data_IF_781933731435
#
_entry.id   IF_781933731435
#
_cell.length_a   1.000
_cell.length_b   1.000
_cell.length_c   1.000
_cell.angle_alpha   90.00
_cell.angle_beta   90.00
_cell.angle_gamma   90.00
#
_symmetry.space_group_name_H-M   'P 1'
#
loop_
_entity.id
_entity.type
_entity.pdbx_description
1 polymer ?
#
# COMPACT_ATOMS: atom_id res chain seq x y z
N UNK A 1 10.16 -27.52 -0.89
CA UNK A 1 8.95 -27.16 0.14
C UNK A 1 7.63 -27.41 -0.25
N UNK A 2 6.79 -28.13 0.86
CA UNK A 2 5.85 -28.35 0.20
C UNK A 2 4.53 -27.42 -0.14
N UNK A 3 3.41 -27.31 -0.84
CA UNK A 3 2.86 -26.17 -1.11
C UNK A 3 2.00 -25.40 -0.28
N UNK A 4 1.70 -24.62 -0.30
CA UNK A 4 0.72 -23.44 0.89
C UNK A 4 -1.00 -23.75 0.66
N UNK A 5 -1.60 -24.20 1.62
CA UNK A 5 -2.49 -24.21 1.44
C UNK A 5 -3.92 -23.15 0.74
N UNK A 6 -4.44 -23.41 -0.38
CA UNK A 6 -4.88 -22.50 -1.10
C UNK A 6 -6.01 -21.38 -0.12
N UNK A 7 -6.19 -21.75 0.92
CA UNK A 7 -7.12 -21.07 2.22
C UNK A 7 -5.94 -19.86 2.12
N UNK A 8 -5.10 -19.95 2.83
CA UNK A 8 -3.72 -19.02 2.94
C UNK A 8 -2.98 -18.28 1.83
N UNK A 9 -3.19 -19.12 0.64
CA UNK A 9 -1.79 -18.84 -0.19
C UNK A 9 -2.81 -17.59 -0.93
N UNK A 10 -3.95 -17.39 -0.93
CA UNK A 10 -5.03 -16.07 -1.31
C UNK A 10 -4.87 -14.84 -0.37
N UNK A 11 -4.53 -15.24 0.75
CA UNK A 11 -4.43 -13.74 2.07
C UNK A 11 -3.09 -13.34 1.60
N UNK A 12 -2.12 -14.42 1.96
CA UNK A 12 -0.75 -14.13 1.43
C UNK A 12 -0.19 -13.37 -0.03
N UNK A 13 -0.76 -13.45 -0.60
CA UNK A 13 -0.95 -13.10 -2.51
C UNK A 13 -1.61 -11.90 -2.24
N UNK A 14 -2.69 -11.44 -1.52
CA UNK A 14 -2.90 -10.37 -1.54
C UNK A 14 -2.30 -9.23 -0.68
N UNK A 15 -1.73 -9.78 0.89
CA UNK A 15 -0.72 -9.22 1.47
C UNK A 15 0.45 -8.65 0.55
N UNK A 16 1.08 -9.56 -0.38
CA UNK A 16 2.60 -9.46 -0.76
C UNK A 16 2.16 -8.59 -1.95
N UNK A 17 0.92 -7.99 -2.42
CA UNK A 17 0.72 -7.87 -3.95
C UNK A 17 0.45 -6.06 -3.13
N UNK A 18 -0.26 -5.72 -2.04
CA UNK A 18 -0.03 -4.21 -1.22
C UNK A 18 1.73 -4.03 -1.18
N UNK A 19 2.46 -5.15 -0.48
CA UNK A 19 3.71 -4.73 0.19
C UNK A 19 4.44 -3.91 -1.08
N UNK A 20 4.30 -4.64 -2.38
CA UNK A 20 5.33 -4.36 -3.51
C UNK A 20 4.57 -3.14 -3.76
N UNK A 21 3.46 -2.78 -4.00
CA UNK A 21 3.03 -0.84 -4.39
C UNK A 21 3.67 0.10 -3.85
N UNK A 22 3.42 -0.72 -2.13
CA UNK A 22 4.01 0.31 -1.00
C UNK A 22 5.32 0.66 -1.25
N UNK A 23 5.98 -0.53 -1.40
CA UNK A 23 7.87 -0.34 -1.75
C UNK A 23 7.71 0.57 -2.83
N UNK A 24 6.69 0.33 -4.17
CA UNK A 24 7.35 0.91 -5.24
C UNK A 24 6.85 2.80 -4.79
N UNK A 25 5.93 2.76 -3.91
CA UNK A 25 5.61 4.38 -3.55
C UNK A 25 6.71 4.81 -2.67
N UNK A 26 7.35 4.41 -1.80
CA UNK A 26 8.53 4.37 -0.96
C UNK A 26 9.53 5.16 -1.95
N UNK A 27 10.21 3.95 -2.77
CA UNK A 27 11.34 4.06 -3.64
C UNK A 27 11.16 5.32 -4.70
N UNK A 28 9.90 5.43 -5.29
CA UNK A 28 9.97 6.22 -6.54
C UNK A 28 8.93 7.60 -6.51
N UNK A 29 8.33 7.83 -4.74
CA UNK A 29 7.07 8.88 -4.79
C UNK A 29 5.97 8.86 -5.38
N UNK A 30 5.34 10.33 -5.27
CA UNK A 30 3.82 10.24 -6.10
C UNK A 30 2.95 9.50 -5.55
N UNK A 31 2.00 10.62 -5.28
CA UNK A 31 0.61 10.35 -5.06
C UNK A 31 -0.46 9.38 -5.25
N UNK A 32 -0.42 9.02 -6.29
CA UNK A 32 -1.01 7.98 -6.84
C UNK A 32 -0.28 7.00 -6.67
N UNK A 33 0.93 6.67 -6.33
CA UNK A 33 1.26 5.29 -5.94
C UNK A 33 1.06 5.09 -4.40
N UNK A 34 1.45 5.98 -3.69
CA UNK A 34 0.64 6.00 -1.97
C UNK A 34 -1.03 5.17 -2.14
N UNK A 35 -1.81 6.04 -2.47
CA UNK A 35 -2.94 5.82 -2.92
C UNK A 35 -2.89 4.08 -3.51
N UNK A 36 -2.74 3.64 -4.45
CA UNK A 36 -2.90 2.72 -5.17
C UNK A 36 -2.25 1.74 -4.01
N UNK A 37 -1.33 2.19 -2.66
CA UNK A 37 -0.97 0.81 -1.89
C UNK A 37 -2.15 1.02 -0.77
N UNK A 38 -2.59 2.27 -0.47
CA UNK A 38 -3.41 2.20 0.62
C UNK A 38 -4.52 1.30 -0.21
N UNK A 39 -5.30 1.65 -1.36
CA UNK A 39 -6.33 1.11 -1.41
C UNK A 39 -6.03 -0.48 -1.71
N UNK A 40 -4.98 -0.86 -2.00
CA UNK A 40 -4.68 -2.37 -2.18
C UNK A 40 -4.95 -2.78 -0.66
N UNK A 41 -4.43 -2.16 0.42
CA UNK A 41 -4.07 -2.55 1.82
C UNK A 41 -5.20 -3.27 2.54
N UNK A 42 -5.07 -4.44 3.21
CA UNK A 42 -6.01 -5.29 3.66
C UNK A 42 -7.29 -4.36 4.82
N UNK A 43 -6.66 -3.42 5.42
CA UNK A 43 -7.34 -2.60 6.25
C UNK A 43 -7.83 -1.55 5.81
N UNK A 44 -7.82 -0.90 4.69
CA UNK A 44 -8.01 0.04 4.33
C UNK A 44 -9.08 -0.06 2.98
N UNK A 45 -8.65 -0.79 1.88
CA UNK A 45 -9.62 -1.01 0.80
C UNK A 45 -10.85 -0.46 0.46
N UNK A 46 -11.03 0.92 0.83
CA UNK A 46 -12.10 1.99 0.70
C UNK A 46 -11.52 2.88 -0.35
N UNK A 47 -11.91 3.21 -1.59
CA UNK A 47 -11.74 4.17 -2.02
C UNK A 47 -11.54 5.58 -1.30
N UNK A 48 -12.98 6.10 -0.74
CA UNK A 48 -12.52 6.89 0.11
C UNK A 48 -11.88 7.63 1.29
N UNK A 49 -11.68 6.53 1.89
CA UNK A 49 -11.02 6.40 3.07
C UNK A 49 -9.17 6.06 2.65
N UNK A 50 -8.84 5.53 1.57
CA UNK A 50 -8.03 5.67 0.91
C UNK A 50 -7.34 7.03 0.13
N UNK A 51 -7.82 7.84 -0.43
CA UNK A 51 -7.73 8.82 -0.80
C UNK A 51 -7.67 10.17 0.49
N UNK A 52 -8.69 9.86 1.30
CA UNK A 52 -8.17 10.69 1.82
C UNK A 52 -6.84 10.55 3.06
N UNK A 53 -6.77 9.31 3.11
CA UNK A 53 -5.58 8.61 3.99
C UNK A 53 -3.98 9.42 3.08
N UNK A 54 -4.00 9.63 1.92
CA UNK A 54 -2.99 9.43 1.08
C UNK A 54 -1.99 10.94 1.29
N UNK A 55 -3.58 11.70 1.26
CA UNK A 55 -3.12 13.17 1.30
C UNK A 55 -2.33 13.61 2.63
N UNK A 56 -2.92 13.19 3.88
CA UNK A 56 -2.85 12.90 5.17
C UNK A 56 -1.54 12.66 5.42
N UNK A 57 -1.23 11.14 4.89
CA UNK A 57 -0.06 10.69 5.39
C UNK A 57 1.13 11.10 4.45
N UNK A 58 1.03 11.91 3.20
CA UNK A 58 2.04 12.75 2.71
C UNK A 58 2.46 14.31 2.83
N UNK A 59 1.19 14.59 3.77
CA UNK A 59 0.89 15.80 4.40
C UNK A 59 1.87 16.25 5.98
N UNK A 60 1.38 14.65 6.57
CA UNK A 60 2.17 14.49 7.98
C UNK A 60 3.68 14.26 7.86
N UNK A 61 4.33 13.36 6.98
CA UNK A 61 5.66 12.91 6.70
C UNK A 61 6.29 13.84 5.49
N UNK A 62 5.95 15.14 5.39
CA UNK A 62 6.67 15.06 4.27
C UNK A 62 8.17 15.41 4.68
N UNK A 63 9.06 15.53 5.66
CA UNK A 63 9.91 15.54 6.22
C UNK A 63 10.50 14.25 6.54
N UNK A 64 9.96 13.53 6.41
CA UNK A 64 10.46 12.04 6.32
C UNK A 64 10.36 10.93 4.82
N UNK A 65 9.79 11.85 3.82
CA UNK A 65 9.74 11.50 2.52
C UNK A 65 10.66 11.95 1.48
N UNK A 66 11.58 11.37 1.14
CA UNK A 66 12.54 12.17 0.34
C UNK A 66 12.35 12.70 -1.07
N UNK A 67 11.00 12.06 -1.02
CA UNK A 67 10.53 12.45 -3.02
C UNK A 67 9.14 13.79 -2.66
N UNK A 68 8.73 13.64 -1.44
CA UNK A 68 7.57 14.66 -1.39
C UNK A 68 7.72 15.93 -0.50
#
# INVERSE_FOLDING_TARGET
VPPVDPLFAGLMAQVTAYEDLALRAALHGGRDRVFKALLAHPLIGQYEYAEALTDQLIAHNREHLAWA
#
